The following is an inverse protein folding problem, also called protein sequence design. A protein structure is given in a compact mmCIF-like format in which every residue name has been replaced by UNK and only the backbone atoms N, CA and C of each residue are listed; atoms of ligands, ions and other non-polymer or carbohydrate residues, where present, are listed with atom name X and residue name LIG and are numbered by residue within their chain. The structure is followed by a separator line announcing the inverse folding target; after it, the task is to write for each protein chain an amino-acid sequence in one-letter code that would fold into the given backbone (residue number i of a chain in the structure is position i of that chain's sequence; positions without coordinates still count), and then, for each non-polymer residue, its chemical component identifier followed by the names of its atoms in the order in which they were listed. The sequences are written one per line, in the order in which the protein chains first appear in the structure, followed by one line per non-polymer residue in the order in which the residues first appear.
data_IF_758131231573
#
_entry.id   IF_758131231573
#
_cell.length_a   1.000
_cell.length_b   1.000
_cell.length_c   1.000
_cell.angle_alpha   90.00
_cell.angle_beta   90.00
_cell.angle_gamma   90.00
#
_symmetry.space_group_name_H-M   'P 1'
#
loop_
_entity.id
_entity.type
_entity.pdbx_description
1 polymer ?
#
# COMPACT_ATOMS: atom_id res chain seq x y z
N UNK A 1 -81.61 -11.13 36.31
CA UNK A 1 -81.39 -9.92 37.68
C UNK A 1 -79.96 -9.53 36.88
N UNK A 2 -79.50 -8.46 36.62
CA UNK A 2 -77.92 -8.03 36.81
C UNK A 2 -77.59 -7.26 37.55
N UNK A 3 -76.67 -7.67 38.63
CA UNK A 3 -76.45 -6.53 39.42
C UNK A 3 -75.03 -6.48 39.24
N UNK A 4 -74.37 -5.17 39.04
CA UNK A 4 -73.70 -4.56 38.55
C UNK A 4 -72.35 -4.77 39.69
N UNK A 5 -71.54 -5.76 38.69
CA UNK A 5 -70.15 -5.46 39.19
C UNK A 5 -69.57 -3.81 38.93
N UNK A 6 -69.39 -3.76 40.58
CA UNK A 6 -69.19 -1.80 40.62
C UNK A 6 -67.35 -2.48 40.35
N UNK A 7 -67.20 -2.14 39.36
CA UNK A 7 -66.05 -1.58 37.95
C UNK A 7 -64.99 -0.42 39.26
N UNK A 8 -64.25 -0.84 39.74
CA UNK A 8 -63.09 0.47 40.27
C UNK A 8 -62.15 1.07 39.42
N UNK A 9 -62.82 1.07 38.47
CA UNK A 9 -62.10 2.39 37.86
C UNK A 9 -60.43 3.27 38.39
N UNK A 10 -61.02 3.96 39.65
CA UNK A 10 -59.51 4.19 39.81
C UNK A 10 -58.58 2.87 40.65
N UNK A 11 -58.97 1.78 41.19
CA UNK A 11 -58.17 0.67 41.11
C UNK A 11 -57.35 0.33 39.55
N UNK A 12 -58.50 0.07 39.13
CA UNK A 12 -57.55 -0.22 37.30
C UNK A 12 -56.91 0.77 36.90
N UNK A 13 -57.13 2.01 36.91
CA UNK A 13 -55.83 3.15 36.24
C UNK A 13 -54.78 3.23 37.60
N UNK A 14 -54.84 3.25 38.78
CA UNK A 14 -53.79 3.02 39.76
C UNK A 14 -52.95 1.66 38.94
N UNK A 15 -53.38 0.32 38.58
CA UNK A 15 -52.77 -0.50 38.71
C UNK A 15 -51.98 -0.44 37.07
N UNK A 16 -52.86 0.52 35.84
CA UNK A 16 -52.14 0.86 34.72
C UNK A 16 -51.14 1.60 34.78
N UNK A 17 -51.16 2.94 35.89
CA UNK A 17 -50.63 3.89 36.32
C UNK A 17 -49.10 3.45 36.68
N UNK A 18 -48.96 2.33 37.74
CA UNK A 18 -48.05 1.64 38.30
C UNK A 18 -47.67 0.88 37.27
N UNK A 19 -48.25 0.05 36.48
CA UNK A 19 -47.36 -0.63 34.81
C UNK A 19 -46.61 0.42 34.37
N UNK A 20 -47.26 1.28 33.22
CA UNK A 20 -46.59 2.43 32.76
C UNK A 20 -45.19 3.42 33.25
N UNK A 21 -45.33 2.96 34.89
CA UNK A 21 -44.10 4.30 35.76
C UNK A 21 -42.98 2.85 35.43
N UNK A 22 -43.70 1.40 35.73
CA UNK A 22 -42.77 0.64 35.91
C UNK A 22 -41.63 0.46 34.27
N UNK A 23 -42.29 -0.10 33.65
CA UNK A 23 -42.22 0.15 31.91
C UNK A 23 -41.35 1.42 31.37
N UNK A 24 -41.36 2.78 31.80
CA UNK A 24 -40.79 3.54 32.08
C UNK A 24 -39.54 3.76 32.75
N UNK A 25 -39.48 3.27 33.79
CA UNK A 25 -37.93 2.94 34.62
C UNK A 25 -37.53 2.15 33.95
N UNK A 26 -37.93 1.25 33.31
CA UNK A 26 -37.26 -0.04 32.71
C UNK A 26 -36.66 0.60 31.56
N UNK A 27 -37.76 1.20 30.77
CA UNK A 27 -36.60 1.58 29.67
C UNK A 27 -36.03 2.58 29.62
N UNK A 28 -35.81 3.91 31.03
CA UNK A 28 -34.86 4.69 31.24
C UNK A 28 -33.76 3.62 31.37
N UNK A 29 -34.09 3.15 32.72
CA UNK A 29 -32.50 2.44 33.08
C UNK A 29 -31.42 1.76 31.43
N UNK A 30 -32.53 0.81 30.90
CA UNK A 30 -31.99 0.56 28.93
C UNK A 30 -30.65 1.76 28.41
N UNK A 31 -32.01 2.85 28.40
CA UNK A 31 -31.26 4.24 27.84
C UNK A 31 -29.61 4.17 28.31
N UNK A 32 -29.97 4.64 29.41
CA UNK A 32 -28.98 4.88 30.66
C UNK A 32 -27.24 3.72 30.60
N UNK A 33 -27.90 2.44 30.39
CA UNK A 33 -27.20 1.60 29.46
C UNK A 33 -26.20 1.63 28.98
N UNK A 34 -26.88 1.97 27.28
CA UNK A 34 -27.05 2.06 26.05
C UNK A 34 -25.98 3.36 26.40
N UNK A 35 -26.04 4.87 27.17
CA UNK A 35 -25.64 5.85 26.66
C UNK A 35 -23.91 5.80 27.78
N UNK A 36 -24.17 5.17 28.74
CA UNK A 36 -23.01 4.30 29.65
C UNK A 36 -22.01 3.80 28.80
N UNK A 37 -22.76 2.80 27.91
CA UNK A 37 -22.04 1.60 26.85
C UNK A 37 -20.85 2.99 25.68
N UNK A 38 -22.24 3.77 25.01
CA UNK A 38 -21.19 4.68 24.30
C UNK A 38 -20.33 5.53 24.68
N UNK A 39 -20.28 6.31 25.99
CA UNK A 39 -19.38 6.69 27.22
C UNK A 39 -18.12 6.51 26.83
N UNK A 40 -18.46 5.26 27.16
CA UNK A 40 -17.12 4.33 27.99
C UNK A 40 -15.96 4.02 26.10
N UNK A 41 -17.26 3.79 24.67
CA UNK A 41 -16.27 3.78 23.32
C UNK A 41 -15.97 5.43 23.61
N UNK A 42 -16.79 6.14 23.29
CA UNK A 42 -16.15 7.66 22.57
C UNK A 42 -15.62 8.19 23.74
N UNK A 43 -15.21 8.47 25.25
CA UNK A 43 -14.19 9.17 25.82
C UNK A 43 -13.43 8.20 26.12
N UNK A 44 -13.73 6.90 27.31
CA UNK A 44 -12.40 6.16 27.54
C UNK A 44 -11.85 4.99 26.85
N UNK A 45 -11.98 4.88 24.99
CA UNK A 45 -11.62 4.07 24.44
C UNK A 45 -11.21 4.82 23.14
N UNK A 46 -11.64 6.41 23.56
CA UNK A 46 -11.61 7.50 22.12
C UNK A 46 -9.85 7.16 21.35
N UNK A 47 -8.77 7.20 22.31
CA UNK A 47 -7.55 7.05 21.49
C UNK A 47 -7.45 5.84 20.95
N UNK A 48 -7.59 4.72 21.05
CA UNK A 48 -7.54 3.41 20.80
C UNK A 48 -8.58 3.61 19.15
N UNK A 49 -9.55 3.70 18.88
CA UNK A 49 -10.19 3.54 18.16
C UNK A 49 -9.87 4.81 17.04
N UNK A 50 -9.75 5.99 17.44
CA UNK A 50 -9.41 7.11 16.60
C UNK A 50 -7.89 6.45 15.60
N UNK A 51 -6.91 6.31 16.78
CA UNK A 51 -5.65 5.59 16.23
C UNK A 51 -6.27 4.55 14.87
N UNK A 52 -7.04 3.58 15.31
CA UNK A 52 -7.32 2.51 14.55
C UNK A 52 -8.00 2.77 12.58
N UNK A 53 -8.94 3.95 13.01
CA UNK A 53 -9.29 4.37 11.90
C UNK A 53 -8.43 5.06 11.37
N UNK A 54 -7.48 5.74 12.04
CA UNK A 54 -6.38 6.57 11.38
C UNK A 54 -5.25 5.83 10.54
N UNK A 55 -4.77 4.61 11.32
CA UNK A 55 -4.06 3.69 10.45
C UNK A 55 -4.86 2.61 9.46
N UNK A 56 -6.46 2.60 9.63
CA UNK A 56 -7.27 1.98 8.14
C UNK A 56 -6.90 3.41 6.78
N UNK A 57 -6.92 4.60 7.44
CA UNK A 57 -7.36 5.93 6.54
C UNK A 57 -5.83 6.07 5.87
N UNK A 58 -4.55 5.78 6.34
CA UNK A 58 -3.90 6.18 5.85
C UNK A 58 -2.38 5.10 5.99
N UNK A 59 -2.28 4.92 5.00
CA UNK A 59 -1.17 3.53 4.48
C UNK A 59 -0.06 4.95 4.55
N UNK A 60 1.07 4.30 5.26
CA UNK A 60 2.40 5.03 5.25
C UNK A 60 3.58 4.13 3.92
N UNK A 61 3.93 5.12 2.85
CA UNK A 61 4.67 4.56 2.13
C UNK A 61 6.00 4.84 1.79
N UNK A 62 6.70 3.96 2.16
CA UNK A 62 8.19 4.31 2.37
C UNK A 62 8.76 4.15 0.61
N UNK A 63 9.62 5.43 1.09
CA UNK A 63 10.33 6.28 0.06
C UNK A 63 11.51 5.41 -0.02
N UNK A 64 12.37 4.67 -0.99
CA UNK A 64 13.66 3.89 -1.03
C UNK A 64 15.01 5.37 -1.20
N UNK A 65 15.55 5.50 -0.57
CA UNK A 65 16.64 6.39 -0.77
C UNK A 65 17.47 6.24 -1.74
N UNK A 66 18.02 7.27 -3.01
CA UNK A 66 19.15 6.95 -3.86
C UNK A 66 20.36 6.34 -3.22
N UNK A 67 20.83 5.30 -4.17
CA UNK A 67 21.81 4.65 -3.17
C UNK A 67 23.39 5.62 -3.41
N UNK A 68 24.35 5.56 -2.42
CA UNK A 68 25.33 5.74 -2.69
C UNK A 68 26.22 5.79 -4.24
N UNK A 69 26.92 7.27 -4.62
CA UNK A 69 27.55 6.85 -6.27
C UNK A 69 28.92 6.51 -5.56
N UNK A 70 29.43 5.66 -6.04
CA UNK A 70 30.67 5.49 -5.93
C UNK A 70 31.75 6.03 -7.14
N UNK A 71 33.03 6.71 -6.54
CA UNK A 71 33.89 7.02 -7.25
C UNK A 71 35.46 6.97 -7.21
N UNK A 72 36.49 6.85 -8.20
CA UNK A 72 37.43 6.50 -8.06
C UNK A 72 38.20 7.43 -7.24
N UNK A 73 40.07 7.61 -7.56
CA UNK A 73 40.78 8.70 -6.56
C UNK A 73 40.72 10.32 -7.42
N UNK A 74 40.23 9.89 -8.85
CA UNK A 74 40.10 10.55 -9.60
C UNK A 74 38.77 11.19 -9.73
N UNK A 75 37.69 11.38 -8.87
CA UNK A 75 36.92 12.09 -8.89
C UNK A 75 35.30 11.18 -10.23
N UNK A 76 36.11 10.16 -10.96
CA UNK A 76 35.35 9.43 -11.79
C UNK A 76 34.45 8.50 -11.01
N UNK A 77 33.00 8.91 -11.96
CA UNK A 77 31.56 7.62 -11.47
C UNK A 77 32.14 6.11 -12.00
N UNK A 78 32.47 5.59 -10.56
CA UNK A 78 32.63 3.96 -11.21
C UNK A 78 31.33 3.29 -11.30
N UNK A 79 30.13 3.67 -10.18
CA UNK A 79 28.75 3.27 -10.28
C UNK A 79 27.58 4.33 -9.85
N UNK A 80 26.81 4.91 -10.51
CA UNK A 80 25.67 5.94 -10.46
C UNK A 80 24.24 4.87 -10.76
N UNK A 81 23.63 5.69 -10.04
CA UNK A 81 21.97 5.72 -10.34
C UNK A 81 21.51 6.33 -11.76
N UNK A 82 20.47 5.98 -12.79
CA UNK A 82 19.85 6.48 -13.66
C UNK A 82 18.44 5.71 -13.40
N UNK A 83 17.73 6.62 -13.92
CA UNK A 83 16.49 6.38 -13.74
C UNK A 83 15.89 5.59 -14.81
N UNK A 84 15.48 4.42 -14.49
CA UNK A 84 14.73 3.48 -15.73
C UNK A 84 13.09 3.53 -15.49
N UNK A 85 12.30 4.29 -16.41
CA UNK A 85 11.27 4.68 -17.06
C UNK A 85 9.89 2.85 -17.05
N UNK A 86 9.30 2.72 -16.25
CA UNK A 86 8.27 1.97 -16.45
C UNK A 86 7.13 1.78 -16.57
N UNK A 87 6.03 1.07 -16.90
CA UNK A 87 4.94 1.55 -16.79
C UNK A 87 4.19 0.33 -16.45
N UNK A 88 3.60 1.05 -15.31
CA UNK A 88 2.76 0.00 -14.25
C UNK A 88 1.36 0.19 -14.44
N UNK A 89 0.83 -0.80 -13.84
CA UNK A 89 -0.72 -1.13 -13.61
C UNK A 89 -1.37 -1.25 -12.12
N UNK A 90 -1.92 -0.61 -11.69
CA UNK A 90 -2.83 -0.44 -10.36
C UNK A 90 -3.96 -1.58 -10.99
N UNK A 91 -4.08 -3.29 -10.73
CA UNK A 91 -5.08 -3.71 -10.66
C UNK A 91 -6.63 -3.30 -10.37
N UNK A 92 -6.77 -2.92 -9.17
CA UNK A 92 -8.10 -2.53 -8.08
C UNK A 92 -8.73 -1.16 -9.21
N UNK A 93 -7.72 -0.52 -9.70
CA UNK A 93 -8.23 0.62 -10.71
C UNK A 93 -8.40 0.47 -11.85
N UNK A 94 -8.32 -1.01 -12.72
CA UNK A 94 -8.50 -1.11 -14.08
C UNK A 94 -9.98 -1.75 -14.32
N UNK A 95 -10.98 -0.98 -14.96
CA UNK A 95 -12.49 -1.18 -15.17
C UNK A 95 -12.51 -2.69 -15.81
N UNK A 96 -11.00 -3.20 -16.60
CA UNK A 96 -11.18 -4.20 -17.84
C UNK A 96 -9.54 -4.40 -17.94
N UNK A 97 -8.62 -5.45 -17.47
CA UNK A 97 -7.36 -5.96 -17.64
C UNK A 97 -7.35 -6.33 -18.95
N UNK A 98 -7.61 -7.44 -19.58
CA UNK A 98 -7.52 -7.49 -21.07
C UNK A 98 -8.09 -6.47 -21.97
N UNK A 99 -8.56 -5.85 -22.14
CA UNK A 99 -8.88 -4.61 -22.66
C UNK A 99 -8.13 -3.26 -22.47
N UNK A 100 -7.43 -3.20 -21.42
CA UNK A 100 -6.41 -2.10 -21.06
C UNK A 100 -4.60 -2.61 -21.33
N UNK A 101 -4.91 -3.97 -21.50
CA UNK A 101 -3.67 -4.49 -22.04
C UNK A 101 -3.87 -4.37 -23.38
N UNK A 102 -4.33 -4.95 -24.20
CA UNK A 102 -4.88 -4.97 -25.70
C UNK A 102 -4.46 -3.21 -25.90
N UNK A 103 -5.31 -2.33 -25.70
CA UNK A 103 -4.69 -1.01 -25.54
C UNK A 103 -3.57 -0.45 -25.30
N UNK A 104 -2.98 -0.90 -24.26
CA UNK A 104 -1.53 -0.58 -23.98
C UNK A 104 -0.29 -1.16 -25.11
N UNK A 105 -1.07 -2.67 -25.96
CA UNK A 105 -0.02 -3.14 -26.60
C UNK A 105 0.00 -2.10 -27.82
N UNK A 106 -1.47 -1.53 -28.13
CA UNK A 106 -1.55 -0.55 -29.47
C UNK A 106 -0.74 0.99 -29.48
N UNK A 107 -0.33 1.15 -27.94
CA UNK A 107 0.31 2.43 -27.78
C UNK A 107 2.20 2.24 -27.85
N UNK A 108 2.44 0.89 -26.86
CA UNK A 108 3.58 0.72 -27.10
C UNK A 108 4.07 -0.52 -27.39
N UNK A 109 5.25 -1.28 -27.59
CA UNK A 109 6.15 -2.62 -28.46
C UNK A 109 5.99 -3.11 -26.74
N UNK A 110 4.66 -3.65 -26.93
CA UNK A 110 4.86 -4.42 -25.55
C UNK A 110 5.02 -6.20 -26.17
N UNK A 111 6.25 -6.90 -25.68
CA UNK A 111 6.09 -8.88 -25.97
C UNK A 111 5.45 -9.44 -25.45
N UNK A 112 5.36 -10.41 -25.83
CA UNK A 112 4.17 -11.22 -25.31
C UNK A 112 4.88 -11.90 -23.94
N UNK A 113 6.69 -11.46 -23.82
CA UNK A 113 7.12 -12.51 -22.94
C UNK A 113 6.94 -11.44 -21.82
N UNK A 114 6.73 -10.10 -22.35
CA UNK A 114 6.23 -9.02 -21.25
C UNK A 114 4.85 -9.36 -20.48
N UNK A 115 4.12 -9.51 -21.50
CA UNK A 115 2.60 -9.88 -20.81
C UNK A 115 2.36 -11.58 -20.39
N UNK A 116 3.35 -12.06 -20.42
CA UNK A 116 3.66 -13.37 -19.54
C UNK A 116 3.98 -13.35 -18.17
N UNK A 117 4.89 -12.59 -18.26
CA UNK A 117 5.83 -12.51 -17.26
C UNK A 117 4.35 -11.41 -16.42
N UNK A 118 3.65 -10.50 -16.12
CA UNK A 118 2.94 -9.22 -16.26
C UNK A 118 1.26 -10.51 -15.75
N UNK A 119 1.05 -11.38 -16.28
CA UNK A 119 0.17 -12.09 -15.73
C UNK A 119 0.93 -13.52 -14.52
N UNK A 120 1.96 -13.52 -14.88
CA UNK A 120 2.18 -14.51 -13.32
C UNK A 120 2.28 -13.77 -12.33
N UNK A 121 2.87 -12.64 -12.38
CA UNK A 121 2.74 -11.30 -11.26
C UNK A 121 1.38 -11.09 -10.73
N UNK A 122 0.28 -11.18 -11.87
CA UNK A 122 -0.83 -10.61 -11.46
C UNK A 122 -1.64 -12.07 -10.70
N UNK A 123 -0.75 -12.77 -10.88
CA UNK A 123 -1.30 -14.37 -9.72
C UNK A 123 -0.43 -14.65 -8.15
N UNK A 124 0.39 -13.25 -8.43
CA UNK A 124 0.83 -13.98 -7.10
C UNK A 124 0.33 -12.85 -5.99
N UNK A 125 0.56 -13.42 -4.57
CA UNK A 125 0.00 -12.84 -3.13
C UNK A 125 0.56 -11.23 -3.18
N UNK A 126 -0.62 -10.08 -3.38
CA UNK A 126 0.17 -8.93 -3.43
C UNK A 126 -0.67 -8.20 -2.50
N UNK A 127 -0.16 -6.58 -2.03
CA UNK A 127 -0.66 -5.98 -1.24
C UNK A 127 -1.71 -5.20 -2.20
N UNK A 128 -3.14 -4.18 -1.16
CA UNK A 128 -4.04 -4.25 -2.28
C UNK A 128 -3.91 -3.02 -2.83
N UNK A 129 -4.05 -2.64 -4.09
CA UNK A 129 -3.19 -1.19 -4.81
C UNK A 129 -1.96 -1.36 -5.01
N UNK A 130 -1.04 -2.50 -4.89
CA UNK A 130 0.06 -2.37 -5.37
C UNK A 130 0.35 -2.33 -6.95
N UNK A 131 1.21 -2.13 -7.46
CA UNK A 131 1.75 -1.62 -8.64
C UNK A 131 2.60 -2.81 -8.80
N UNK A 132 2.26 -3.07 -10.61
CA UNK A 132 2.58 -3.99 -11.07
C UNK A 132 3.12 -3.73 -12.51
N UNK A 133 4.58 -3.78 -12.68
CA UNK A 133 5.24 -3.47 -14.35
C UNK A 133 4.91 -4.21 -15.14
N UNK A 134 4.48 -3.78 -16.24
CA UNK A 134 4.16 -4.29 -17.25
C UNK A 134 5.53 -4.68 -18.50
N UNK A 135 6.04 -3.20 -18.26
CA UNK A 135 7.20 -3.46 -19.35
C UNK A 135 7.96 -2.43 -18.45
N UNK A 136 9.70 -2.36 -18.93
CA UNK A 136 10.68 -1.63 -18.56
C UNK A 136 11.20 -0.65 -19.44
N UNK A 137 12.23 0.23 -19.35
CA UNK A 137 13.12 0.98 -20.00
C UNK A 137 12.42 1.54 -20.82
N UNK A 138 11.58 2.09 -20.68
CA UNK A 138 10.46 2.81 -21.21
C UNK A 138 11.31 4.36 -22.35
N UNK A 139 11.19 4.25 -23.36
CA UNK A 139 12.34 5.24 -23.74
C UNK A 139 11.03 7.06 -23.86
N UNK A 140 11.82 8.18 -23.75
CA UNK A 140 10.88 9.33 -24.30
C UNK A 140 9.70 9.24 -25.05
N UNK A 141 10.06 8.92 -26.04
CA UNK A 141 8.76 8.83 -27.25
C UNK A 141 7.78 7.93 -26.30
N UNK A 142 8.11 7.07 -26.18
CA UNK A 142 7.24 6.20 -25.52
C UNK A 142 6.36 6.86 -23.83
N UNK A 143 6.85 7.30 -23.48
CA UNK A 143 6.32 8.35 -22.29
C UNK A 143 5.30 8.77 -22.20
N UNK A 144 5.63 9.80 -23.86
CA UNK A 144 5.16 10.98 -24.43
C UNK A 144 4.10 10.53 -25.04
N UNK A 145 3.93 9.12 -25.79
CA UNK A 145 2.56 8.72 -26.07
C UNK A 145 1.76 8.17 -25.09
N UNK A 146 2.25 7.06 -24.53
CA UNK A 146 1.33 7.06 -22.62
C UNK A 146 1.11 8.27 -21.92
N UNK A 147 1.45 9.49 -22.15
CA UNK A 147 0.73 10.73 -21.58
C UNK A 147 -0.33 11.14 -22.37
N UNK A 148 0.09 11.17 -23.77
CA UNK A 148 -1.21 11.46 -24.22
C UNK A 148 -2.32 11.12 -24.23
N UNK A 149 -2.16 9.46 -23.68
CA UNK A 149 -3.86 8.68 -23.47
C UNK A 149 -3.43 8.21 -22.07
N UNK A 150 -3.05 9.01 -21.37
CA UNK A 150 -3.19 9.00 -20.06
C UNK A 150 -4.69 9.04 -19.86
N UNK A 151 -5.41 9.58 -19.77
CA UNK A 151 -7.05 9.94 -19.77
C UNK A 151 -7.88 8.57 -19.80
N UNK A 152 -7.64 7.77 -20.96
CA UNK A 152 -7.93 6.53 -21.68
C UNK A 152 -7.84 5.35 -20.95
N UNK A 153 -6.73 5.21 -19.91
CA UNK A 153 -5.65 3.86 -19.45
C UNK A 153 -5.97 4.13 -17.58
N UNK A 154 -7.50 4.47 -16.98
CA UNK A 154 -7.26 4.62 -15.57
C UNK A 154 -6.57 3.03 -15.17
N UNK A 155 -5.76 3.16 -13.96
CA UNK A 155 -4.64 2.58 -13.18
C UNK A 155 -3.31 2.15 -13.69
N UNK A 156 -3.02 3.10 -15.04
CA UNK A 156 -1.84 2.81 -15.75
C UNK A 156 -0.91 3.62 -15.56
N UNK A 157 0.38 3.72 -14.96
CA UNK A 157 1.17 4.73 -14.08
C UNK A 157 2.43 4.77 -15.30
N UNK A 158 3.03 5.56 -15.15
CA UNK A 158 4.47 5.81 -15.43
C UNK A 158 5.71 6.05 -14.28
N UNK A 159 6.15 4.90 -14.07
CA UNK A 159 6.79 5.08 -12.76
C UNK A 159 8.50 4.88 -12.96
N UNK A 160 9.41 5.54 -12.65
CA UNK A 160 10.67 6.06 -12.34
C UNK A 160 11.44 5.30 -11.17
N UNK A 161 12.15 4.42 -11.72
CA UNK A 161 13.06 3.37 -10.55
C UNK A 161 14.42 3.88 -11.00
N UNK A 162 15.23 3.79 -9.93
CA UNK A 162 16.49 4.16 -9.93
C UNK A 162 17.36 2.70 -9.72
N UNK A 163 17.48 2.74 -11.09
CA UNK A 163 18.95 1.30 -11.28
C UNK A 163 20.32 1.81 -11.37
N UNK A 164 20.35 0.55 -10.43
CA UNK A 164 22.19 1.07 -10.36
C UNK A 164 22.85 0.52 -12.21
N UNK A 165 23.75 1.55 -12.54
CA UNK A 165 24.36 1.72 -13.61
C UNK A 165 25.88 1.41 -13.59
N UNK A 166 27.09 1.01 -14.23
CA UNK A 166 28.33 0.90 -13.72
C UNK A 166 28.85 1.18 -14.94
N UNK A 167 29.34 2.44 -15.58
CA UNK A 167 30.06 2.96 -16.62
C UNK A 167 31.02 2.12 -17.03
N UNK A 168 32.05 1.69 -16.56
CA UNK A 168 33.34 0.99 -16.90
C UNK A 168 33.02 -0.46 -16.90
N UNK A 169 31.83 -1.14 -16.36
CA UNK A 169 31.09 -2.58 -16.90
C UNK A 169 32.49 -3.18 -16.42
N UNK A 170 32.48 -4.35 -17.38
CA UNK A 170 33.64 -5.39 -16.95
C UNK A 170 34.95 -5.13 -16.30
N UNK A 171 35.21 -4.17 -16.35
CA UNK A 171 36.48 -3.57 -15.99
C UNK A 171 36.69 -3.63 -14.70
N UNK A 172 35.97 -3.51 -13.98
CA UNK A 172 35.74 -2.90 -12.76
C UNK A 172 34.43 -4.61 -11.72
N UNK A 173 33.68 -5.03 -12.08
CA UNK A 173 32.88 -5.94 -11.73
C UNK A 173 33.17 -6.84 -10.72
N UNK A 174 34.50 -7.10 -10.47
CA UNK A 174 34.51 -7.65 -9.49
C UNK A 174 35.39 -7.25 -8.57
N UNK A 175 35.82 -5.91 -8.49
CA UNK A 175 35.95 -5.36 -7.50
C UNK A 175 34.98 -4.84 -6.74
N UNK A 176 34.08 -4.00 -7.55
CA UNK A 176 32.88 -2.99 -7.50
C UNK A 176 31.84 -4.06 -7.10
N UNK A 177 31.83 -4.97 -7.72
CA UNK A 177 30.68 -5.75 -7.59
C UNK A 177 29.00 -5.43 -8.51
N UNK A 178 28.57 -6.21 -7.62
CA UNK A 178 27.10 -5.59 -8.49
C UNK A 178 25.70 -5.99 -7.41
N UNK A 179 24.83 -5.38 -7.71
CA UNK A 179 23.50 -5.27 -6.74
C UNK A 179 22.57 -6.38 -7.87
N UNK A 180 21.80 -6.95 -6.87
CA UNK A 180 20.73 -7.89 -7.53
C UNK A 180 19.33 -7.85 -6.64
N UNK A 181 18.30 -8.23 -7.03
CA UNK A 181 16.93 -8.54 -5.96
C UNK A 181 17.23 -9.05 -4.86
N UNK A 182 16.52 -8.90 -3.90
CA UNK A 182 16.75 -9.12 -2.40
C UNK A 182 16.14 -11.25 -2.35
N UNK A 183 16.93 -11.75 -1.80
CA UNK A 183 16.30 -12.98 -2.17
C UNK A 183 15.56 -13.64 -0.29
N UNK A 184 15.09 -14.49 -0.48
CA UNK A 184 14.63 -15.36 0.86
C UNK A 184 15.32 -15.61 2.16
N UNK A 185 16.97 -15.67 1.57
CA UNK A 185 17.95 -15.29 2.36
C UNK A 185 18.30 -14.23 3.38
N UNK A 186 18.00 -13.15 2.47
CA UNK A 186 18.69 -12.02 2.42
C UNK A 186 17.91 -11.07 3.22
N UNK A 187 16.16 -11.38 3.11
CA UNK A 187 15.40 -10.83 3.62
C UNK A 187 14.91 -11.35 4.98
N UNK A 188 15.85 -12.20 5.33
CA UNK A 188 15.56 -12.70 7.18
C UNK A 188 16.55 -12.03 7.91
N UNK A 189 17.88 -11.28 7.31
CA UNK A 189 18.55 -10.79 7.76
C UNK A 189 18.97 -9.32 7.73
N UNK A 190 18.10 -8.75 7.09
CA UNK A 190 18.25 -7.13 6.61
C UNK A 190 17.11 -6.59 7.55
N UNK A 191 17.12 -5.15 7.95
CA UNK A 191 16.28 -4.34 9.10
C UNK A 191 15.23 -4.53 7.87
N UNK A 192 13.83 -5.01 8.41
CA UNK A 192 12.74 -4.81 7.59
C UNK A 192 12.49 -3.48 7.43
N UNK A 193 12.45 -2.33 8.35
CA UNK A 193 12.67 -1.39 8.38
C UNK A 193 13.41 -0.23 7.49
N UNK A 194 14.44 -0.46 7.70
CA UNK A 194 15.39 0.41 6.63
C UNK A 194 15.74 -0.48 5.24
N UNK A 195 15.15 -1.33 4.89
CA UNK A 195 14.46 -1.69 3.71
C UNK A 195 13.25 -2.16 3.48
N UNK A 196 12.40 -1.22 3.59
CA UNK A 196 11.35 -0.98 3.33
C UNK A 196 11.45 -0.29 1.53
N UNK A 197 10.47 -0.96 1.49
CA UNK A 197 10.56 -0.43 -0.51
C UNK A 197 11.67 -0.54 -1.39
N UNK A 198 12.48 -1.04 -0.41
CA UNK A 198 13.84 -1.21 -1.52
C UNK A 198 14.09 -2.85 -1.19
N UNK A 199 13.94 -3.15 -3.30
CA UNK A 199 13.91 -4.51 -3.65
C UNK A 199 15.36 -5.00 -4.17
N UNK A 200 16.57 -4.16 -4.19
CA UNK A 200 17.74 -4.49 -4.54
C UNK A 200 18.73 -4.46 -3.27
N UNK A 201 19.67 -5.22 -3.00
CA UNK A 201 20.86 -5.17 -2.39
C UNK A 201 21.97 -5.65 -3.10
N UNK A 202 23.14 -5.26 -2.33
CA UNK A 202 24.78 -5.22 -2.96
C UNK A 202 24.98 -7.16 -2.72
N UNK A 203 25.48 -7.51 -3.60
CA UNK A 203 25.74 -8.82 -3.91
C UNK A 203 27.16 -9.46 -3.87
N UNK A 204 27.99 -8.70 -4.07
CA UNK A 204 29.21 -8.59 -3.91
C UNK A 204 30.44 -7.52 -3.84
N UNK A 205 31.62 -7.36 -4.20
CA UNK A 205 32.74 -6.37 -3.89
C UNK A 205 32.39 -5.11 -2.94
N UNK A 206 32.41 -4.24 -3.35
CA UNK A 206 32.43 -2.81 -2.99
C UNK A 206 30.71 -2.61 -2.11
N UNK A 207 30.09 -2.61 -3.45
CA UNK A 207 28.24 -2.71 -3.35
C UNK A 207 27.95 -3.32 -1.64
N UNK A 208 28.57 -4.98 -1.67
CA UNK A 208 28.27 -5.91 -0.47
C UNK A 208 29.17 -5.15 0.53
N UNK A 209 30.32 -5.20 0.54
CA UNK A 209 31.15 -4.51 1.54
C UNK A 209 30.55 -3.16 2.30
N UNK A 210 29.93 -2.39 1.37
CA UNK A 210 29.58 -0.74 2.01
C UNK A 210 28.25 -1.02 1.67
N UNK A 211 27.74 -1.77 1.72
CA UNK A 211 25.96 -1.83 1.79
C UNK A 211 25.36 -0.49 2.58
N UNK A 212 25.90 -1.10 4.17
CA UNK A 212 25.31 -0.06 5.44
C UNK A 212 25.15 1.39 4.86
N UNK A 213 26.48 1.66 4.31
CA UNK A 213 26.82 3.20 3.94
C UNK A 213 26.34 3.45 2.57
N UNK A 214 26.14 2.13 1.48
CA UNK A 214 25.75 2.81 0.17
C UNK A 214 24.05 2.90 0.04
N UNK A 215 23.26 2.16 0.72
CA UNK A 215 22.12 1.68 1.08
C UNK A 215 21.33 3.57 1.38
N UNK A 216 21.59 4.35 2.88
CA UNK A 216 21.02 5.01 3.27
C UNK A 216 20.16 4.74 4.38
N UNK A 217 19.04 5.73 4.04
CA UNK A 217 18.35 5.53 5.46
C UNK A 217 16.99 6.05 4.68
N UNK A 218 16.06 4.86 4.42
CA UNK A 218 14.25 4.63 3.96
C UNK A 218 13.37 6.23 4.35
N UNK A 219 12.75 7.05 3.79
CA UNK A 219 12.46 7.57 4.03
C UNK A 219 10.63 7.43 4.48
N UNK A 220 9.93 8.59 4.73
CA UNK A 220 8.40 8.29 4.83
C UNK A 220 7.85 9.45 4.37
#
# INVERSE_FOLDING_TARGET
MPWGEFKDTAAERRLFQRRVVVMLMFVFLLMAGLVARMYQLQVVEHDIYTTLSDKNRVQVQSVPPPRGLVYDRNHELLAENRPVFSVTVVPERVGGMDATLEQLSGILDVSDEDLERFQRRLREPRRPFQEIPLRYDLTEDEIARLAVHRHELPGVEVEAELVRYYPHGELTAHALGFVGRINRKELQRIDPVNYAGTNYIGKSGVERFYEDVLHGKVGY
#
